data_IF_761972120041
#
_entry.id   IF_761972120041
#
_cell.length_a   1.000
_cell.length_b   1.000
_cell.length_c   1.000
_cell.angle_alpha   90.00
_cell.angle_beta   90.00
_cell.angle_gamma   90.00
#
_symmetry.space_group_name_H-M   'P 1'
#
loop_
_entity.id
_entity.type
_entity.pdbx_description
1 polymer ?
#
# COMPACT_ATOMS: atom_id res chain seq x y z
N UNK A 1 41.45 -54.06 -9.98
CA UNK A 1 40.48 -55.59 -10.14
C UNK A 1 39.89 -54.72 -10.65
N UNK A 2 39.34 -54.22 -11.93
CA UNK A 2 38.86 -54.78 -12.87
C UNK A 2 37.01 -55.12 -12.95
N UNK A 3 36.25 -54.03 -13.35
CA UNK A 3 36.78 -53.93 -14.97
C UNK A 3 34.94 -53.03 -15.34
N UNK A 4 35.32 -52.50 -16.61
CA UNK A 4 33.76 -51.91 -17.24
C UNK A 4 33.70 -52.85 -18.11
N UNK A 5 32.73 -53.43 -18.92
CA UNK A 5 32.64 -52.10 -19.81
C UNK A 5 31.01 -51.81 -20.53
N UNK A 6 31.33 -51.34 -21.76
CA UNK A 6 30.18 -50.13 -22.36
C UNK A 6 29.09 -51.33 -23.14
N UNK A 7 27.83 -50.83 -23.14
CA UNK A 7 27.52 -51.12 -24.99
C UNK A 7 26.51 -50.11 -25.26
N UNK A 8 26.70 -49.44 -26.21
CA UNK A 8 26.08 -48.72 -27.23
C UNK A 8 25.19 -49.44 -28.24
N UNK A 9 23.64 -49.17 -28.11
CA UNK A 9 22.83 -49.07 -29.85
C UNK A 9 22.39 -48.00 -30.03
N UNK A 10 22.43 -47.26 -30.94
CA UNK A 10 21.63 -46.28 -31.58
C UNK A 10 20.11 -47.26 -32.77
N UNK A 11 19.33 -46.42 -33.10
CA UNK A 11 18.55 -46.58 -34.29
C UNK A 11 17.65 -45.72 -33.82
N UNK A 12 17.66 -44.41 -34.76
CA UNK A 12 17.70 -44.29 -36.45
C UNK A 12 16.22 -44.75 -36.91
N UNK A 13 15.51 -43.51 -37.36
CA UNK A 13 14.55 -44.32 -38.35
C UNK A 13 13.46 -42.88 -38.67
N UNK A 14 13.13 -42.04 -39.50
CA UNK A 14 13.43 -42.24 -40.99
C UNK A 14 12.35 -41.09 -41.28
N UNK A 15 12.67 -40.21 -42.30
CA UNK A 15 11.98 -39.30 -42.82
C UNK A 15 10.53 -40.06 -44.05
N UNK A 16 9.65 -39.41 -44.09
CA UNK A 16 8.42 -39.94 -45.14
C UNK A 16 8.27 -38.04 -45.17
N UNK A 17 8.35 -37.85 -46.53
CA UNK A 17 8.10 -36.82 -47.34
C UNK A 17 6.59 -37.51 -48.45
N UNK A 18 5.90 -36.30 -48.30
CA UNK A 18 4.64 -36.60 -49.32
C UNK A 18 4.12 -35.61 -50.14
N UNK A 19 4.35 -35.66 -51.23
CA UNK A 19 4.64 -34.21 -51.88
C UNK A 19 2.84 -34.29 -52.62
N UNK A 20 2.44 -32.86 -53.30
CA UNK A 20 1.76 -32.75 -54.51
C UNK A 20 0.40 -33.35 -54.46
N UNK A 21 -0.58 -32.41 -54.84
CA UNK A 21 -1.70 -32.59 -55.48
C UNK A 21 -1.82 -31.07 -56.21
N UNK A 22 -1.29 -30.46 -57.67
CA UNK A 22 -1.70 -29.11 -58.21
C UNK A 22 -2.95 -29.46 -58.93
N UNK A 23 -3.97 -28.59 -58.80
CA UNK A 23 -5.01 -28.18 -59.40
C UNK A 23 -5.52 -26.50 -59.51
N UNK A 24 -5.51 -26.34 -61.24
CA UNK A 24 -4.98 -24.98 -61.57
C UNK A 24 -6.58 -24.35 -61.76
N UNK A 25 -7.08 -23.46 -61.55
CA UNK A 25 -8.21 -22.33 -61.63
C UNK A 25 -8.01 -21.28 -61.86
N UNK A 26 -7.66 -20.37 -63.15
CA UNK A 26 -7.89 -19.46 -63.01
C UNK A 26 -8.71 -18.36 -62.95
N UNK A 27 -9.07 -16.82 -62.80
CA UNK A 27 -9.43 -16.09 -63.30
C UNK A 27 -10.79 -15.54 -62.65
N UNK A 28 -10.44 -14.82 -61.81
CA UNK A 28 -11.52 -12.90 -61.58
C UNK A 28 -10.58 -12.22 -61.40
N UNK A 29 -9.96 -11.27 -62.18
CA UNK A 29 -9.62 -9.90 -61.63
C UNK A 29 -10.70 -9.02 -60.88
N UNK A 30 -10.81 -8.70 -59.42
CA UNK A 30 -11.84 -7.81 -59.07
C UNK A 30 -10.80 -6.82 -58.34
N UNK A 31 -11.09 -5.45 -58.95
CA UNK A 31 -9.87 -4.38 -58.01
C UNK A 31 -9.84 -4.12 -56.41
N UNK A 32 -8.74 -3.96 -56.29
CA UNK A 32 -8.20 -3.68 -54.83
C UNK A 32 -8.76 -1.88 -54.50
N UNK A 33 -9.44 -2.17 -53.51
CA UNK A 33 -9.28 -1.49 -52.60
C UNK A 33 -9.17 -1.53 -51.17
N UNK A 34 -8.21 -0.75 -50.82
CA UNK A 34 -8.16 -0.56 -49.70
C UNK A 34 -8.74 -0.74 -48.50
N UNK A 35 -9.22 -1.57 -48.13
CA UNK A 35 -9.99 -1.11 -46.69
C UNK A 35 -9.12 -2.04 -46.07
N UNK A 36 -8.43 -0.58 -45.09
CA UNK A 36 -8.50 -1.07 -43.99
C UNK A 36 -9.16 -1.26 -42.63
N UNK A 37 -9.25 -2.73 -42.08
CA UNK A 37 -10.58 -3.08 -41.35
C UNK A 37 -10.40 -1.85 -39.87
N UNK A 38 -11.36 -1.18 -40.25
CA UNK A 38 -11.99 -0.17 -39.34
C UNK A 38 -13.30 -1.07 -38.73
N UNK A 39 -11.94 -1.50 -37.44
CA UNK A 39 -12.55 -2.60 -36.35
C UNK A 39 -13.67 -1.39 -35.85
N UNK A 40 -15.14 -1.17 -35.80
CA UNK A 40 -16.06 -0.54 -35.45
C UNK A 40 -16.32 -1.56 -34.19
N UNK A 41 -15.48 -0.74 -33.35
CA UNK A 41 -15.63 -1.20 -31.49
C UNK A 41 -16.96 -1.42 -31.57
N UNK A 42 -17.84 -2.59 -30.76
CA UNK A 42 -19.04 -2.66 -30.43
C UNK A 42 -19.06 -1.82 -29.29
N UNK A 43 -20.10 -0.63 -29.66
CA UNK A 43 -20.25 0.40 -28.02
C UNK A 43 -21.22 -0.06 -26.60
N UNK A 44 -20.90 -1.67 -26.71
CA UNK A 44 -21.34 -2.80 -25.97
C UNK A 44 -20.28 -3.10 -25.18
N UNK A 45 -18.79 -3.20 -25.56
CA UNK A 45 -18.31 -3.71 -24.59
C UNK A 45 -18.01 -2.63 -23.74
N UNK A 46 -17.98 -4.21 -22.16
CA UNK A 46 -18.16 -3.37 -20.76
C UNK A 46 -16.24 -3.08 -20.92
N UNK A 47 -16.28 -1.91 -19.52
CA UNK A 47 -15.13 -1.50 -19.70
C UNK A 47 -14.46 -2.25 -18.30
N UNK A 48 -13.44 -2.20 -18.16
CA UNK A 48 -12.42 -2.96 -17.22
C UNK A 48 -12.67 -1.14 -15.60
N UNK A 49 -12.70 -1.72 -14.69
CA UNK A 49 -12.60 -0.95 -13.15
C UNK A 49 -11.42 -1.50 -12.93
N UNK A 50 -10.73 -0.27 -12.27
CA UNK A 50 -9.57 -0.52 -11.80
C UNK A 50 -9.64 0.43 -9.86
N UNK A 51 -9.04 0.31 -9.29
CA UNK A 51 -8.85 0.55 -8.19
C UNK A 51 -7.36 0.92 -7.53
N UNK A 52 -7.30 1.26 -6.51
CA UNK A 52 -6.05 1.75 -5.75
C UNK A 52 -5.93 1.33 -4.59
N UNK A 53 -5.13 1.38 -3.27
CA UNK A 53 -5.26 0.80 -2.29
C UNK A 53 -6.36 2.07 -1.30
N UNK A 54 -6.51 3.19 -1.78
CA UNK A 54 -7.55 4.27 -1.36
C UNK A 54 -9.06 3.50 -1.25
N UNK A 55 -9.07 2.58 -1.93
CA UNK A 55 -10.60 2.24 -2.37
C UNK A 55 -11.21 0.78 -3.14
N UNK A 56 -9.50 0.23 -2.63
CA UNK A 56 -9.89 -1.14 -2.68
C UNK A 56 -9.58 -2.08 -1.16
N UNK A 57 -10.92 -1.68 -0.38
CA UNK A 57 -11.09 -2.34 0.71
C UNK A 57 -12.04 -2.94 1.16
N UNK A 58 -12.59 -3.95 1.57
CA UNK A 58 -13.97 -4.47 1.99
C UNK A 58 -14.82 -3.54 2.07
N UNK A 59 -14.52 -2.46 3.23
CA UNK A 59 -15.93 -1.42 3.59
C UNK A 59 -15.86 -0.40 2.08
N UNK A 60 -15.55 -0.51 1.42
CA UNK A 60 -15.77 0.43 0.26
C UNK A 60 -16.59 -0.22 -0.22
N UNK A 61 -17.07 -1.17 -0.53
CA UNK A 61 -18.05 -2.23 -0.99
C UNK A 61 -19.54 -1.31 -0.13
N UNK A 62 -19.31 -1.22 0.86
CA UNK A 62 -20.46 -0.71 1.48
C UNK A 62 -20.98 0.60 1.41
N UNK A 63 -20.39 1.61 0.23
CA UNK A 63 -20.96 2.52 -0.63
C UNK A 63 -21.79 2.00 -1.73
N UNK A 64 -22.27 0.83 -2.09
CA UNK A 64 -22.71 0.52 -3.11
C UNK A 64 -24.13 -0.67 -2.34
N UNK A 65 -24.23 -0.40 -1.52
CA UNK A 65 -25.70 -1.18 -0.95
C UNK A 65 -26.47 -1.58 -1.74
N UNK A 66 -27.14 -0.30 -2.68
CA UNK A 66 -28.03 0.01 -3.15
C UNK A 66 -27.62 -0.39 -4.84
N UNK A 67 -26.62 -0.59 -5.32
CA UNK A 67 -26.22 -1.04 -6.54
C UNK A 67 -25.37 -2.21 -6.87
N UNK A 68 -26.39 -3.30 -6.15
CA UNK A 68 -25.54 -4.37 -6.12
C UNK A 68 -24.80 -5.21 -7.44
N UNK A 69 -23.71 -5.59 -7.54
CA UNK A 69 -22.72 -5.83 -8.44
C UNK A 69 -21.98 -4.82 -9.55
N UNK A 70 -22.40 -3.58 -8.58
CA UNK A 70 -21.91 -2.65 -9.69
C UNK A 70 -19.98 -2.25 -9.78
N UNK A 71 -19.47 -3.12 -8.34
CA UNK A 71 -18.09 -3.30 -8.44
C UNK A 71 -17.82 -4.40 -8.97
N UNK A 72 -18.36 -5.38 -9.37
CA UNK A 72 -18.30 -6.65 -9.77
C UNK A 72 -17.13 -6.98 -11.25
N UNK A 73 -16.09 -7.42 -11.21
CA UNK A 73 -15.21 -7.55 -11.49
C UNK A 73 -14.20 -6.69 -11.25
N UNK A 74 -14.16 -5.51 -10.60
CA UNK A 74 -13.00 -4.29 -9.91
C UNK A 74 -11.84 -5.44 -10.05
N UNK A 75 -11.13 -4.49 -10.20
CA UNK A 75 -10.01 -4.74 -9.89
C UNK A 75 -8.63 -3.78 -9.10
N UNK A 76 -7.59 -4.05 -8.21
CA UNK A 76 -6.63 -2.99 -8.21
C UNK A 76 -5.62 -3.68 -6.76
N UNK A 77 -4.62 -2.59 -6.52
CA UNK A 77 -3.45 -3.43 -5.86
C UNK A 77 -3.46 -2.72 -4.28
N UNK A 78 -3.57 -3.42 -3.36
CA UNK A 78 -2.81 -2.61 -2.02
C UNK A 78 -1.57 -3.08 -1.70
N UNK A 79 -1.32 -2.39 -0.64
CA UNK A 79 -0.17 -3.69 0.15
C UNK A 79 -0.56 -4.13 1.11
N UNK A 80 -0.46 -5.25 0.74
CA UNK A 80 -1.09 -6.53 1.48
C UNK A 80 -0.01 -7.49 2.17
N UNK A 81 0.16 -8.02 3.16
CA UNK A 81 1.20 -9.36 3.58
C UNK A 81 -0.12 -10.36 3.53
N UNK A 82 0.02 -11.68 3.25
CA UNK A 82 -0.69 -12.84 4.03
C UNK A 82 -0.83 -12.91 5.18
N UNK A 83 -1.63 -12.24 6.22
CA UNK A 83 -1.91 -12.15 7.67
C UNK A 83 -2.09 -13.98 8.00
N UNK A 84 -1.93 -14.24 9.10
CA UNK A 84 -2.09 -15.37 9.64
C UNK A 84 -3.49 -15.67 9.98
N UNK A 85 -3.83 -16.53 10.32
CA UNK A 85 -5.31 -16.58 11.05
C UNK A 85 -5.03 -15.65 12.35
N UNK A 86 -4.05 -16.43 13.37
CA UNK A 86 -4.12 -15.69 14.37
C UNK A 86 -3.84 -14.43 14.51
N UNK A 87 -2.94 -13.82 13.49
CA UNK A 87 -2.94 -12.45 13.65
C UNK A 87 -4.50 -11.93 13.83
N UNK A 88 -5.23 -12.13 12.31
CA UNK A 88 -6.28 -11.90 12.05
C UNK A 88 -7.84 -11.93 13.86
N UNK A 89 -7.26 -12.89 14.09
CA UNK A 89 -8.11 -13.19 15.09
C UNK A 89 -7.55 -12.40 16.23
N UNK A 90 -6.36 -11.88 16.74
CA UNK A 90 -5.77 -10.90 17.56
C UNK A 90 -6.47 -9.61 17.20
N UNK A 91 -6.52 -9.03 15.89
CA UNK A 91 -7.26 -7.72 15.64
C UNK A 91 -8.31 -7.66 16.41
N UNK A 92 -9.25 -9.07 15.40
CA UNK A 92 -10.59 -8.74 15.72
C UNK A 92 -10.57 -8.80 17.55
N UNK A 93 -10.01 -9.01 17.81
CA UNK A 93 -10.02 -9.31 19.49
C UNK A 93 -10.22 -7.70 20.06
N UNK A 94 -9.35 -7.23 19.65
CA UNK A 94 -9.17 -5.67 19.81
C UNK A 94 -10.65 -5.14 19.05
N UNK A 95 -11.16 -4.97 17.83
CA UNK A 95 -12.34 -4.81 17.12
C UNK A 95 -12.87 -5.54 16.20
N UNK A 96 -13.89 -5.75 17.18
CA UNK A 96 -14.76 -7.15 16.64
C UNK A 96 -15.36 -6.98 14.74
N UNK A 97 -15.67 -5.57 14.87
CA UNK A 97 -16.06 -4.71 13.91
C UNK A 97 -15.59 -4.96 12.12
N UNK A 98 -14.13 -5.25 12.84
CA UNK A 98 -13.23 -5.42 11.75
C UNK A 98 -13.79 -6.33 10.94
N UNK A 99 -14.10 -7.20 10.74
CA UNK A 99 -14.61 -8.34 10.02
C UNK A 99 -13.59 -9.55 9.58
N UNK A 100 -13.34 -9.05 8.26
CA UNK A 100 -12.33 -9.21 7.25
C UNK A 100 -11.36 -7.76 6.39
N UNK A 101 -11.76 -7.08 6.92
CA UNK A 101 -10.96 -5.79 6.51
C UNK A 101 -9.22 -5.74 7.38
N UNK A 102 -8.62 -5.86 6.93
CA UNK A 102 -7.05 -5.64 7.85
C UNK A 102 -5.70 -4.58 6.82
N UNK A 103 -6.74 -3.88 5.88
CA UNK A 103 -5.83 -2.99 5.07
C UNK A 103 -4.80 -2.04 6.37
N UNK A 104 -3.86 -2.00 6.13
CA UNK A 104 -3.20 -1.70 6.87
C UNK A 104 -2.53 -2.11 8.74
N UNK A 105 -3.26 -2.46 8.91
CA UNK A 105 -3.22 -3.01 9.76
C UNK A 105 -1.72 -3.39 10.76
N UNK A 106 -1.07 -4.57 9.60
CA UNK A 106 0.01 -5.12 10.04
C UNK A 106 1.32 -3.47 9.94
N UNK A 107 0.55 -2.89 9.48
CA UNK A 107 1.48 -1.56 9.01
C UNK A 107 1.84 -0.71 10.50
N UNK A 108 0.24 -0.63 10.69
CA UNK A 108 0.25 -0.03 12.26
C UNK A 108 0.63 -0.84 13.20
N UNK A 109 0.65 -1.76 13.29
CA UNK A 109 1.37 -2.65 14.19
C UNK A 109 2.92 -2.52 14.26
N UNK A 110 3.16 -3.05 13.26
CA UNK A 110 5.12 -2.91 13.33
C UNK A 110 5.51 -1.30 13.10
N UNK A 111 4.67 -0.59 12.87
CA UNK A 111 4.82 1.09 13.53
C UNK A 111 5.02 0.95 14.81
N UNK A 112 4.44 0.70 15.86
CA UNK A 112 4.59 0.71 17.58
C UNK A 112 5.55 0.11 17.73
N UNK A 113 5.78 -1.30 16.92
CA UNK A 113 6.84 -2.24 17.75
C UNK A 113 8.17 -1.59 17.43
N UNK A 114 8.37 -0.96 16.08
CA UNK A 114 9.83 -0.43 15.17
C UNK A 114 10.22 0.74 17.05
N UNK A 115 9.09 1.52 16.74
CA UNK A 115 9.24 2.75 17.65
C UNK A 115 9.52 2.44 19.09
N UNK A 116 8.63 1.50 19.57
CA UNK A 116 9.39 0.71 20.92
C UNK A 116 10.56 0.37 21.43
N UNK A 117 10.84 -0.99 20.47
CA UNK A 117 12.50 -1.27 20.02
C UNK A 117 13.37 -0.40 20.02
N UNK A 118 13.11 0.90 19.12
CA UNK A 118 14.21 2.35 19.39
C UNK A 118 14.47 2.95 20.61
N UNK A 119 13.10 2.89 21.47
CA UNK A 119 13.38 3.69 22.13
C UNK A 119 13.55 2.44 23.60
N UNK A 120 13.37 1.63 23.49
CA UNK A 120 14.23 0.74 24.54
C UNK A 120 15.55 0.47 23.91
N UNK A 121 16.27 0.81 22.55
CA UNK A 121 18.05 0.48 22.36
C UNK A 121 18.43 1.88 22.36
N UNK A 122 17.17 3.17 22.31
CA UNK A 122 18.03 4.61 22.24
C UNK A 122 18.15 5.08 24.13
N UNK A 123 17.43 3.81 24.99
CA UNK A 123 17.02 3.83 27.00
C UNK A 123 16.50 5.83 27.19
N UNK A 124 16.14 6.12 25.86
CA UNK A 124 15.47 7.41 26.17
C UNK A 124 13.99 7.47 25.49
N UNK A 125 13.09 8.36 25.84
CA UNK A 125 11.93 8.27 25.07
C UNK A 125 12.03 9.96 24.82
N UNK A 126 12.89 10.30 24.74
CA UNK A 126 13.10 11.79 23.71
C UNK A 126 12.92 11.24 22.11
N UNK A 127 12.11 12.13 20.99
CA UNK A 127 12.13 11.92 20.36
C UNK A 127 13.09 11.74 18.78
N UNK A 128 14.40 12.58 19.03
CA UNK A 128 15.38 12.74 18.36
C UNK A 128 16.24 11.61 18.66
N UNK A 129 16.16 10.88 20.29
CA UNK A 129 16.86 9.94 20.68
C UNK A 129 15.87 8.43 19.96
N UNK A 130 15.13 8.21 19.89
CA UNK A 130 13.85 7.55 19.11
C UNK A 130 14.81 6.75 18.08
N UNK A 131 14.22 8.39 17.13
CA UNK A 131 14.15 8.74 15.69
C UNK A 131 15.54 8.06 15.22
N UNK A 132 17.07 7.75 15.93
CA UNK A 132 18.14 7.22 15.66
C UNK A 132 17.90 5.75 15.73
N UNK A 133 17.12 5.29 16.31
CA UNK A 133 17.35 3.94 16.15
C UNK A 133 16.31 2.98 15.47
N UNK A 134 15.27 4.25 14.77
CA UNK A 134 14.09 3.33 13.69
C UNK A 134 14.40 2.80 12.70
N UNK A 135 15.26 2.84 12.04
CA UNK A 135 16.04 2.35 11.15
C UNK A 135 16.57 1.29 11.75
N UNK A 136 17.65 1.50 12.82
CA UNK A 136 18.65 0.49 13.03
C UNK A 136 18.08 -0.64 14.04
N UNK A 137 16.98 -0.93 14.68
CA UNK A 137 16.25 -2.29 15.21
C UNK A 137 15.56 -3.23 13.84
N UNK A 138 15.39 -2.35 12.68
CA UNK A 138 15.00 -3.42 11.74
C UNK A 138 16.07 -4.01 10.44
N UNK A 139 17.42 -3.60 10.80
CA UNK A 139 18.01 -4.00 9.32
C UNK A 139 19.56 -4.99 10.25
N UNK A 140 19.82 -5.77 9.33
CA UNK A 140 20.80 -6.60 10.06
C UNK A 140 22.04 -6.06 9.70
N UNK A 141 23.11 -6.49 10.82
CA UNK A 141 24.47 -5.77 10.81
C UNK A 141 25.18 -6.47 10.19
N UNK A 142 25.34 -8.06 10.98
CA UNK A 142 26.28 -9.11 10.03
C UNK A 142 25.33 -10.01 8.96
N UNK A 143 25.83 -10.54 7.72
CA UNK A 143 24.82 -11.29 6.94
C UNK A 143 25.11 -12.89 7.87
N UNK A 144 23.83 -13.22 8.27
CA UNK A 144 23.57 -14.51 8.51
C UNK A 144 23.18 -14.64 10.09
N UNK A 145 22.86 -13.04 10.67
CA UNK A 145 22.36 -13.16 12.15
C UNK A 145 20.82 -13.25 11.79
N UNK A 146 20.16 -14.17 12.42
CA UNK A 146 18.94 -14.16 12.24
C UNK A 146 17.80 -12.95 12.88
N UNK A 147 17.27 -12.73 12.40
CA UNK A 147 16.17 -11.66 12.81
C UNK A 147 14.97 -11.76 13.93
N UNK A 148 15.05 -10.79 14.68
CA UNK A 148 14.18 -11.26 15.63
C UNK A 148 11.84 -11.18 15.13
N UNK A 149 11.31 -12.05 15.36
CA UNK A 149 10.45 -12.23 15.34
C UNK A 149 8.94 -11.68 15.60
N UNK A 150 9.24 -11.69 17.18
CA UNK A 150 8.53 -11.87 17.93
C UNK A 150 8.51 -10.31 19.27
N UNK A 151 7.78 -9.57 19.76
CA UNK A 151 7.85 -8.30 20.48
C UNK A 151 8.78 -8.95 21.99
N UNK A 152 8.47 -10.23 22.27
CA UNK A 152 9.48 -10.65 23.46
C UNK A 152 10.77 -11.00 23.15
N UNK A 153 11.35 -11.46 22.47
CA UNK A 153 12.42 -12.06 21.91
C UNK A 153 12.90 -10.53 20.88
N UNK A 154 12.41 -10.06 20.46
CA UNK A 154 13.18 -8.44 19.96
C UNK A 154 13.60 -7.68 21.42
N UNK A 155 12.62 -7.35 22.11
CA UNK A 155 13.11 -6.36 23.63
C UNK A 155 13.91 -7.39 24.30
N UNK A 156 13.86 -8.89 24.34
CA UNK A 156 15.04 -9.40 25.54
C UNK A 156 16.34 -9.24 25.00
N UNK A 157 16.20 -9.69 23.69
CA UNK A 157 17.45 -9.02 22.79
C UNK A 157 18.05 -7.86 22.74
N UNK A 158 17.17 -6.60 22.97
CA UNK A 158 17.57 -5.37 22.93
C UNK A 158 18.05 -4.62 24.19
N UNK A 159 17.08 -5.93 25.69
CA UNK A 159 18.05 -5.59 26.85
C UNK A 159 19.27 -6.26 27.08
N UNK A 160 19.12 -7.45 26.22
CA UNK A 160 20.53 -8.08 26.94
C UNK A 160 22.17 -7.44 25.83
N UNK A 161 21.41 -6.27 25.22
CA UNK A 161 22.56 -5.47 24.48
C UNK A 161 22.84 -6.03 22.97
N UNK A 162 21.87 -6.82 22.65
CA UNK A 162 21.86 -7.87 21.21
C UNK A 162 21.69 -6.44 20.06
N UNK A 163 22.15 -6.45 18.77
CA UNK A 163 21.66 -6.03 17.64
C UNK A 163 20.95 -6.91 17.12
N UNK A 164 19.81 -6.45 17.04
CA UNK A 164 18.68 -7.12 16.58
C UNK A 164 18.11 -6.42 15.11
N UNK A 165 17.47 -7.44 14.53
CA UNK A 165 16.86 -7.24 13.23
C UNK A 165 15.18 -7.55 13.48
N UNK A 166 14.20 -6.74 13.61
CA UNK A 166 13.10 -6.92 13.21
C UNK A 166 12.55 -7.35 12.28
N UNK A 167 11.73 -8.42 12.04
CA UNK A 167 10.96 -9.18 11.32
C UNK A 167 9.62 -8.75 11.13
N UNK A 168 8.44 -7.86 11.04
CA UNK A 168 7.31 -7.63 11.93
C UNK A 168 6.27 -8.42 10.88
N UNK A 169 5.50 -8.30 10.95
CA UNK A 169 4.22 -8.75 10.05
C UNK A 169 3.93 -7.96 8.70
N UNK A 170 3.91 -6.82 8.48
CA UNK A 170 3.93 -5.82 7.36
C UNK A 170 5.55 -6.26 6.82
N UNK A 171 6.67 -5.99 7.50
CA UNK A 171 7.90 -5.77 6.90
C UNK A 171 8.86 -7.74 6.70
N UNK A 172 8.01 -8.36 6.21
CA UNK A 172 9.02 -9.76 6.95
C UNK A 172 10.27 -10.34 6.14
N UNK A 173 10.52 -8.95 4.98
CA UNK A 173 11.31 -9.44 4.10
C UNK A 173 12.96 -8.99 4.02
N UNK A 174 12.42 -7.35 4.37
CA UNK A 174 13.68 -6.39 4.73
C UNK A 174 13.71 -5.48 5.53
N UNK A 175 14.25 -4.71 6.07
CA UNK A 175 14.07 -3.46 7.01
C UNK A 175 14.04 -2.22 6.17
N UNK A 176 13.85 -1.64 7.26
CA UNK A 176 13.77 0.15 6.42
C UNK A 176 14.98 0.57 5.73
N UNK A 177 14.86 1.60 4.71
CA UNK A 177 15.73 2.43 4.03
C UNK A 177 16.56 3.43 4.80
N UNK A 178 17.15 4.20 4.26
CA UNK A 178 18.47 5.45 4.93
C UNK A 178 17.28 6.31 5.12
N UNK A 179 16.02 6.45 4.53
CA UNK A 179 15.29 7.23 4.21
C UNK A 179 13.68 6.72 5.24
N UNK A 180 14.02 5.81 5.97
CA UNK A 180 13.12 5.47 7.17
C UNK A 180 11.89 4.94 6.36
N UNK A 181 11.90 4.28 5.51
CA UNK A 181 11.09 3.54 4.59
C UNK A 181 11.12 2.16 4.00
N UNK A 182 10.07 1.19 4.03
CA UNK A 182 10.43 -0.12 3.55
C UNK A 182 11.13 -0.47 2.57
N UNK A 183 11.88 -1.25 2.02
CA UNK A 183 13.14 -1.41 1.24
C UNK A 183 11.99 -1.98 -0.16
N UNK A 184 11.48 -3.50 0.58
CA UNK A 184 10.51 -4.49 -0.36
C UNK A 184 9.27 -4.25 0.32
N UNK A 185 7.78 -4.59 -0.33
CA UNK A 185 6.88 -5.01 -0.06
C UNK A 185 6.31 -6.17 -0.48
N UNK A 186 5.02 -6.86 -0.28
CA UNK A 186 3.92 -7.11 -1.15
C UNK A 186 2.94 -6.34 -1.45
N UNK A 187 1.92 -6.93 -2.27
CA UNK A 187 1.03 -5.95 -2.79
C UNK A 187 0.13 -7.43 -3.56
N UNK A 188 -1.61 -7.09 -2.78
CA UNK A 188 -2.05 -7.93 -3.26
C UNK A 188 -2.86 -7.64 -4.28
N UNK A 189 -3.52 -8.23 -5.15
CA UNK A 189 -4.21 -8.47 -6.54
C UNK A 189 -5.41 -8.52 -5.67
N UNK A 190 -6.50 -7.26 -5.23
CA UNK A 190 -8.05 -7.61 -4.79
C UNK A 190 -8.96 -7.23 -6.07
N UNK A 191 -9.89 -8.45 -6.05
CA UNK A 191 -11.24 -8.33 -7.02
C UNK A 191 -12.57 -8.23 -6.29
N UNK A 192 -13.06 -7.29 -6.50
CA UNK A 192 -14.78 -7.12 -5.92
C UNK A 192 -15.45 -8.23 -6.64
N UNK A 193 -16.16 -9.00 -6.05
CA UNK A 193 -17.68 -10.03 -6.62
C UNK A 193 -18.73 -9.43 -6.57
N UNK A 194 -20.05 -9.79 -7.05
CA UNK A 194 -21.30 -10.02 -7.39
C UNK A 194 -21.89 -9.28 -6.20
N UNK A 195 -21.45 -9.09 -4.74
CA UNK A 195 -22.00 -8.69 -3.78
C UNK A 195 -21.14 -7.39 -3.41
N UNK A 196 -20.83 -6.99 -4.36
CA UNK A 196 -19.63 -5.50 -4.21
C UNK A 196 -18.52 -5.72 -2.53
N UNK A 197 -18.33 -6.93 -2.76
CA UNK A 197 -17.28 -7.97 -1.60
C UNK A 197 -16.05 -7.93 -2.24
N UNK A 198 -14.95 -7.75 -1.74
CA UNK A 198 -13.47 -8.31 -2.08
C UNK A 198 -13.74 -9.93 -1.80
N UNK A 199 -13.27 -10.51 -3.09
CA UNK A 199 -13.29 -11.89 -3.29
C UNK A 199 -11.86 -12.54 -2.62
N UNK A 200 -11.84 -12.77 -1.51
CA UNK A 200 -9.98 -12.94 -0.41
C UNK A 200 -9.98 -14.45 -1.50
N UNK A 201 -11.11 -15.83 -1.92
CA UNK A 201 -9.94 -16.59 -3.06
C UNK A 201 -9.47 -16.23 -4.17
N UNK A 202 -9.71 -15.00 -4.54
CA UNK A 202 -9.21 -14.45 -6.02
C UNK A 202 -7.80 -13.41 -5.67
N UNK A 203 -7.68 -13.23 -4.08
CA UNK A 203 -6.15 -12.56 -3.85
C UNK A 203 -5.34 -13.07 -4.39
N UNK A 204 -4.60 -12.36 -5.38
CA UNK A 204 -3.36 -12.89 -5.79
C UNK A 204 -2.12 -12.15 -5.02
N UNK A 205 -0.68 -12.22 -4.61
CA UNK A 205 0.19 -11.72 -3.89
C UNK A 205 1.15 -11.85 -4.67
N UNK A 206 1.53 -10.48 -4.87
CA UNK A 206 3.36 -10.59 -5.55
C UNK A 206 3.97 -9.29 -4.44
N UNK A 207 5.38 -9.76 -4.98
CA UNK A 207 6.58 -8.75 -3.85
C UNK A 207 6.95 -7.96 -5.14
N UNK A 208 7.43 -7.02 -4.22
CA UNK A 208 8.24 -5.91 -5.00
C UNK A 208 9.20 -5.08 -4.15
N UNK A 209 9.83 -4.45 -4.84
CA UNK A 209 11.15 -3.22 -4.17
C UNK A 209 12.39 -4.41 -4.32
N UNK A 210 13.59 -3.99 -3.81
CA UNK A 210 14.48 -4.51 -3.76
C UNK A 210 15.34 -4.42 -2.30
N UNK A 211 15.63 -5.84 -1.75
CA UNK A 211 15.69 -5.86 -0.63
C UNK A 211 17.44 -5.37 -0.21
N UNK A 212 17.99 -5.39 -1.07
CA UNK A 212 19.43 -4.31 -1.10
C UNK A 212 19.69 -3.25 -0.77
N UNK A 213 17.82 -2.63 -0.83
CA UNK A 213 18.13 -0.97 -0.45
C UNK A 213 18.04 -0.98 1.11
N UNK A 214 18.07 -2.27 1.97
CA UNK A 214 17.70 -1.95 3.20
C UNK A 214 19.14 -1.17 3.90
N UNK A 215 19.07 -0.37 4.78
CA UNK A 215 20.16 0.45 5.66
C UNK A 215 21.19 -0.13 5.96
N UNK A 216 22.60 -0.07 5.73
CA UNK A 216 23.61 -0.45 6.22
C UNK A 216 24.35 0.09 7.66
N UNK A 217 23.80 1.23 7.94
CA UNK A 217 24.33 2.13 8.73
C UNK A 217 23.59 1.45 10.20
N UNK A 218 24.59 1.51 11.32
CA UNK A 218 23.72 1.34 12.54
C UNK A 218 24.40 2.55 13.29
N UNK A 219 23.62 3.36 14.10
CA UNK A 219 24.10 3.91 15.01
C UNK A 219 24.67 2.81 16.14
N UNK A 220 25.98 3.46 16.88
CA UNK A 220 26.14 2.47 18.36
C UNK A 220 24.93 2.69 19.75
N UNK A 221 24.89 1.61 19.65
CA UNK A 221 23.52 2.26 20.83
C UNK A 221 24.55 2.70 22.40
N UNK A 222 23.86 3.22 23.36
CA UNK A 222 24.06 4.19 24.16
C UNK A 222 24.72 2.81 25.54
N UNK A 223 25.93 2.83 26.14
CA UNK A 223 26.41 2.27 26.93
C UNK A 223 25.44 1.49 28.08
N UNK A 224 25.23 0.64 28.56
CA UNK A 224 24.58 0.06 29.51
C UNK A 224 25.06 0.36 30.88
N UNK A 225 26.30 0.66 31.10
CA UNK A 225 27.35 0.59 32.36
C UNK A 225 27.18 2.42 32.58
N UNK A 226 26.15 2.25 33.38
CA UNK A 226 26.03 3.82 34.55
C UNK A 226 25.14 4.89 33.45
N UNK A 227 24.55 4.74 32.40
CA UNK A 227 23.67 5.82 31.89
C UNK A 227 22.20 5.41 32.71
N UNK A 228 21.47 6.36 33.05
CA UNK A 228 20.23 5.98 33.91
C UNK A 228 19.31 6.37 32.74
N UNK A 229 18.69 5.19 32.82
CA UNK A 229 17.42 4.86 32.22
C UNK A 229 16.10 5.81 31.90
N UNK A 230 15.51 6.43 31.43
CA UNK A 230 14.33 7.36 31.33
C UNK A 230 13.26 6.21 32.55
N UNK A 231 12.58 7.22 32.98
CA UNK A 231 11.74 6.78 34.12
C UNK A 231 10.33 7.30 33.41
N UNK A 232 10.56 8.34 32.65
CA UNK A 232 9.37 8.50 31.96
C UNK A 232 8.66 7.14 30.87
N UNK A 233 7.28 7.38 31.07
CA UNK A 233 6.66 6.22 29.72
C UNK A 233 6.75 6.96 28.80
N UNK A 234 6.81 5.78 27.59
CA UNK A 234 6.53 6.30 25.90
C UNK A 234 5.45 6.11 26.31
N UNK A 235 5.10 7.71 25.53
CA UNK A 235 3.34 8.02 25.14
C UNK A 235 3.43 8.20 23.35
N UNK A 236 2.86 7.27 22.89
CA UNK A 236 2.27 6.67 21.84
C UNK A 236 0.96 7.61 21.03
N UNK A 237 0.91 8.33 20.08
CA UNK A 237 -0.38 9.21 19.68
C UNK A 237 -0.88 8.74 18.68
N UNK A 238 -2.07 8.29 18.06
CA UNK A 238 -2.55 7.41 16.83
C UNK A 238 -3.05 8.95 16.12
N UNK A 239 -2.51 9.29 15.32
CA UNK A 239 -3.09 10.30 14.55
C UNK A 239 -3.55 9.67 13.24
N UNK A 240 -4.82 8.93 13.15
CA UNK A 240 -5.47 8.28 12.54
C UNK A 240 -7.20 8.97 11.87
N UNK A 241 -7.72 8.72 10.66
CA UNK A 241 -8.83 8.93 10.57
C UNK A 241 -9.87 7.67 11.28
N UNK A 242 -10.83 9.01 11.92
CA UNK A 242 -12.12 8.28 12.75
C UNK A 242 -13.09 8.87 11.69
N UNK A 243 -12.45 10.05 11.17
CA UNK A 243 -13.80 10.96 10.46
C UNK A 243 -13.47 11.14 9.01
N UNK A 244 -14.00 11.96 7.90
CA UNK A 244 -13.60 12.37 6.71
C UNK A 244 -12.95 11.33 5.83
N UNK A 245 -12.59 11.69 4.90
CA UNK A 245 -12.57 11.03 3.45
C UNK A 245 -12.23 9.58 3.48
N UNK A 246 -10.82 9.48 4.10
CA UNK A 246 -10.16 8.18 4.68
C UNK A 246 -10.63 7.26 5.42
N UNK A 247 -11.74 7.60 6.38
CA UNK A 247 -12.53 7.01 7.58
C UNK A 247 -12.31 5.64 7.69
N UNK A 248 -12.56 5.38 6.63
CA UNK A 248 -13.08 3.58 5.94
C UNK A 248 -11.67 2.61 6.25
N UNK A 249 -10.86 3.65 6.18
CA UNK A 249 -8.98 2.98 6.37
C UNK A 249 -8.79 2.75 8.01
N UNK A 250 -9.53 3.72 8.62
CA UNK A 250 -9.32 3.89 10.28
C UNK A 250 -9.16 2.72 10.93
N UNK A 251 -10.41 2.56 11.31
CA UNK A 251 -10.63 1.11 11.73
C UNK A 251 -9.49 -0.07 12.27
N UNK A 252 -9.06 -0.29 10.60
CA UNK A 252 -8.05 -1.96 11.23
C UNK A 252 -6.70 -1.07 11.47
N UNK A 253 -5.97 0.31 11.10
CA UNK A 253 -5.29 0.39 11.45
C UNK A 253 -5.22 1.30 12.79
N UNK A 254 -6.15 1.43 13.50
CA UNK A 254 -6.39 1.62 14.92
C UNK A 254 -6.04 0.42 15.81
N UNK A 255 -6.44 -1.01 15.31
CA UNK A 255 -6.50 -2.07 15.79
C UNK A 255 -5.52 -2.60 15.77
N UNK A 256 -4.21 -2.44 14.99
CA UNK A 256 -3.21 -3.09 14.78
C UNK A 256 -2.14 -2.19 16.01
N UNK A 257 -2.02 -0.66 16.47
CA UNK A 257 -1.87 0.14 16.50
C UNK A 257 -1.76 -0.22 18.17
N UNK A 258 -3.54 -0.54 18.30
CA UNK A 258 -3.79 -0.87 20.09
C UNK A 258 -3.38 -2.34 20.28
N UNK A 259 -3.06 -3.37 19.09
CA UNK A 259 -2.78 -4.83 19.58
C UNK A 259 -1.35 -4.64 20.05
N UNK A 260 -0.60 -3.96 19.49
CA UNK A 260 1.00 -3.87 19.75
C UNK A 260 1.33 -3.26 20.50
N UNK A 261 0.68 -2.18 20.75
CA UNK A 261 0.51 -1.53 22.59
C UNK A 261 0.71 -2.45 23.58
N UNK A 262 -0.59 -3.01 23.42
CA UNK A 262 -1.25 -4.45 24.69
C UNK A 262 -0.17 -5.73 24.66
N UNK A 263 0.70 -5.60 23.37
CA UNK A 263 1.79 -6.78 23.17
C UNK A 263 3.07 -6.14 23.60
N UNK A 264 3.42 -4.87 23.81
CA UNK A 264 4.68 -4.23 23.80
C UNK A 264 4.30 -4.35 25.93
N UNK A 265 3.41 -3.71 25.98
CA UNK A 265 2.97 -3.62 27.59
C UNK A 265 3.43 -5.07 28.24
N UNK A 266 2.32 -6.34 27.58
CA UNK A 266 2.39 -7.51 28.15
C UNK A 266 4.15 -8.29 28.24
N UNK A 267 4.79 -7.94 27.19
CA UNK A 267 6.18 -8.02 26.90
C UNK A 267 7.27 -7.30 28.06
N UNK A 268 6.15 -6.49 29.20
CA UNK A 268 7.17 -5.91 30.37
C UNK A 268 7.26 -4.18 29.80
N UNK A 269 6.34 -3.56 28.71
CA UNK A 269 7.18 -2.46 28.11
C UNK A 269 8.11 -1.65 27.90
N UNK A 270 8.56 -0.77 27.54
CA UNK A 270 9.46 0.22 27.29
C UNK A 270 10.54 0.52 28.67
N UNK A 271 11.55 0.43 28.72
CA UNK A 271 12.19 1.03 29.62
C UNK A 271 11.74 0.44 30.75
N UNK A 272 11.00 -0.56 30.91
CA UNK A 272 10.53 -1.28 32.33
C UNK A 272 9.43 -0.02 32.67
N UNK A 273 8.42 0.38 31.97
CA UNK A 273 7.26 0.98 31.84
C UNK A 273 6.38 0.68 30.60
N UNK A 274 5.16 0.83 31.29
CA UNK A 274 3.87 0.75 30.29
C UNK A 274 3.98 1.52 29.38
N UNK A 275 4.10 1.57 28.18
CA UNK A 275 3.62 2.19 27.24
C UNK A 275 1.91 3.16 27.08
N UNK A 276 1.89 4.33 26.79
CA UNK A 276 1.11 4.99 27.28
C UNK A 276 0.09 5.58 25.76
N UNK A 277 -0.98 4.48 25.31
CA UNK A 277 -1.61 5.14 24.29
C UNK A 277 -2.37 6.52 24.92
N UNK A 278 -2.47 7.41 23.52
CA UNK A 278 -2.98 8.56 23.03
C UNK A 278 -3.91 8.70 22.14
N UNK A 279 -5.13 8.68 21.63
CA UNK A 279 -6.08 8.70 20.82
C UNK A 279 -6.23 10.06 20.34
N UNK A 280 -6.60 9.93 18.79
CA UNK A 280 -6.17 11.35 18.06
C UNK A 280 -7.31 10.55 16.61
N UNK A 281 -7.81 11.86 16.11
CA UNK A 281 -8.73 11.79 14.94
C UNK A 281 -8.03 13.24 14.04
N UNK A 282 -7.54 12.71 12.99
CA UNK A 282 -7.10 13.68 11.75
C UNK A 282 -7.84 14.16 10.65
N UNK A 283 -9.04 13.19 11.06
CA UNK A 283 -10.38 14.19 10.15
C UNK A 283 -10.10 13.48 8.37
N UNK A 284 -8.68 13.34 8.25
CA UNK A 284 -8.44 13.76 6.78
C UNK A 284 -8.63 15.01 6.52
N UNK A 285 -8.10 15.81 7.02
CA UNK A 285 -8.46 17.67 7.45
C UNK A 285 -6.78 17.92 8.13
N UNK A 286 -6.36 19.15 7.07
CA UNK A 286 -4.60 19.30 7.75
C UNK A 286 -4.76 20.14 9.27
N UNK A 287 -5.99 20.87 9.12
CA UNK A 287 -6.28 21.57 10.03
C UNK A 287 -6.93 21.16 11.56
N UNK A 288 -7.84 19.77 11.16
CA UNK A 288 -8.27 19.09 12.51
C UNK A 288 -6.50 18.44 12.70
N UNK A 289 -5.29 17.95 11.94
CA UNK A 289 -4.51 16.81 12.09
C UNK A 289 -3.79 17.88 12.80
N UNK A 290 -3.33 18.86 12.31
CA UNK A 290 -2.08 19.89 13.54
C UNK A 290 -3.03 20.66 14.32
N UNK A 291 -4.16 20.15 14.77
CA UNK A 291 -4.94 20.63 15.83
C UNK A 291 -4.50 19.64 17.27
N UNK A 292 -4.66 18.20 15.98
CA UNK A 292 -4.15 17.16 17.29
C UNK A 292 -2.91 16.50 17.36
N UNK A 293 -2.11 17.22 16.67
CA UNK A 293 -1.10 17.54 16.91
C UNK A 293 -0.20 18.16 18.10
N UNK A 294 -0.71 19.35 17.95
CA UNK A 294 -0.64 20.34 19.39
C UNK A 294 -1.16 19.80 20.91
N UNK A 295 -2.57 18.77 20.61
CA UNK A 295 -2.94 18.27 21.71
C UNK A 295 -2.08 17.08 22.05
N UNK A 296 -1.15 16.90 21.10
CA UNK A 296 -0.44 15.15 21.47
C UNK A 296 1.24 15.92 22.43
N UNK A 297 1.39 17.00 21.80
CA UNK A 297 2.67 17.71 22.06
C UNK A 297 2.04 18.28 23.72
N UNK A 298 1.29 18.90 23.72
CA UNK A 298 0.91 19.27 25.22
C UNK A 298 0.66 17.74 26.14
N UNK A 299 0.02 16.53 25.74
CA UNK A 299 -0.22 15.45 26.41
C UNK A 299 1.33 14.57 26.26
N UNK A 300 2.57 15.41 26.50
CA UNK A 300 3.64 14.71 26.62
C UNK A 300 3.88 13.48 24.99
N UNK A 301 3.12 13.37 24.52
CA UNK A 301 3.52 12.18 23.69
C UNK A 301 4.71 12.38 22.85
N UNK A 302 5.29 11.47 22.23
CA UNK A 302 6.89 11.09 22.41
C UNK A 302 7.06 11.01 20.40
N UNK A 303 6.31 9.90 20.26
CA UNK A 303 6.06 9.24 18.73
C UNK A 303 4.26 9.62 18.58
N UNK A 304 4.09 9.62 17.24
CA UNK A 304 3.13 9.96 16.68
C UNK A 304 2.82 8.29 15.40
N UNK A 305 1.95 7.88 15.70
CA UNK A 305 1.59 6.77 14.93
C UNK A 305 0.53 7.19 13.60
N UNK A 306 0.78 7.96 12.63
CA UNK A 306 0.20 8.19 11.46
C UNK A 306 1.17 9.45 10.58
N UNK A 307 0.31 10.29 10.08
CA UNK A 307 -1.09 10.45 9.92
C UNK A 307 -1.34 9.24 8.53
N UNK A 308 -2.65 8.85 8.47
CA UNK A 308 -2.80 7.57 7.21
C UNK A 308 -2.80 8.65 5.73
N UNK A 309 -3.62 9.36 5.38
CA UNK A 309 -3.45 10.51 4.05
C UNK A 309 -2.03 11.22 4.06
N UNK A 310 -1.28 10.87 2.64
CA UNK A 310 -0.21 11.31 2.61
C UNK A 310 0.10 12.82 2.24
N UNK A 311 -1.13 13.11 1.96
CA UNK A 311 -1.55 14.77 2.44
C UNK A 311 -1.56 15.40 3.40
N UNK A 312 -1.87 14.69 4.68
CA UNK A 312 -2.06 14.88 5.78
C UNK A 312 -0.37 14.83 6.82
N UNK A 313 0.01 13.88 6.24
CA UNK A 313 1.37 13.63 6.49
C UNK A 313 2.42 14.77 6.77
N UNK A 314 2.76 14.88 5.44
CA UNK A 314 2.99 15.99 4.66
C UNK A 314 2.52 17.23 5.68
N UNK A 315 1.04 17.91 5.38
CA UNK A 315 0.97 18.75 6.50
C UNK A 315 1.71 19.53 8.02
N UNK A 316 1.61 17.74 8.45
CA UNK A 316 1.59 18.10 9.74
C UNK A 316 3.60 17.60 9.84
N UNK A 317 4.25 16.91 8.83
CA UNK A 317 5.83 16.87 9.16
C UNK A 317 5.97 18.14 9.66
N UNK A 318 6.20 19.56 9.68
CA UNK A 318 6.78 20.71 9.69
C UNK A 318 6.73 21.03 11.67
N UNK A 319 5.25 20.70 11.60
CA UNK A 319 5.12 20.74 13.48
C UNK A 319 5.69 20.03 14.24
N UNK A 320 5.68 18.69 13.99
CA UNK A 320 6.20 17.48 14.66
C UNK A 320 7.83 17.24 14.43
N UNK A 321 8.44 18.01 13.80
CA UNK A 321 9.50 18.47 13.51
C UNK A 321 10.31 19.77 14.60
N UNK A 322 9.53 20.60 14.74
CA UNK A 322 9.40 21.99 15.40
C UNK A 322 9.39 21.45 16.86
N UNK A 323 8.37 20.41 17.16
CA UNK A 323 8.20 19.94 18.65
C UNK A 323 9.27 18.85 18.88
N UNK A 324 10.46 18.31 18.13
CA UNK A 324 11.23 17.35 18.35
C UNK A 324 10.16 15.73 18.68
N UNK A 325 9.82 15.32 17.76
CA UNK A 325 8.59 14.09 17.88
C UNK A 325 9.01 13.42 16.67
N UNK A 326 8.64 11.96 16.64
CA UNK A 326 8.75 10.84 16.14
C UNK A 326 7.51 10.86 15.20
N UNK A 327 7.53 10.83 13.94
CA UNK A 327 6.31 10.55 12.63
C UNK A 327 6.32 9.49 12.24
N UNK A 328 5.92 8.24 12.53
CA UNK A 328 5.71 7.39 11.63
C UNK A 328 4.68 6.73 11.30
N UNK A 329 4.44 6.93 9.67
CA UNK A 329 2.70 6.58 8.99
C UNK A 329 2.62 4.99 8.44
N UNK A 330 1.86 4.45 8.88
CA UNK A 330 1.23 3.26 8.45
C UNK A 330 1.01 2.97 7.15
N UNK A 331 0.40 3.84 6.15
CA UNK A 331 -0.13 3.95 5.08
C UNK A 331 -0.16 5.20 4.38
N UNK A 332 1.16 6.35 4.71
CA UNK A 332 1.09 7.13 3.55
C UNK A 332 2.31 6.90 2.89
N UNK A 333 1.40 6.64 1.45
CA UNK A 333 2.51 6.52 -0.12
C UNK A 333 3.16 6.97 -0.63
N UNK A 334 2.93 8.27 -0.80
CA UNK A 334 3.28 9.22 -1.90
C UNK A 334 4.98 9.51 -2.15
N UNK A 335 5.54 9.18 -3.09
CA UNK A 335 6.99 9.22 -2.99
C UNK A 335 7.60 10.73 -2.44
N UNK A 336 6.74 11.58 -2.83
CA UNK A 336 6.94 12.96 -2.19
C UNK A 336 7.78 13.43 -0.93
N UNK A 337 7.53 12.33 -0.14
CA UNK A 337 7.48 11.69 1.31
C UNK A 337 8.59 11.70 1.56
N UNK A 338 10.03 11.16 0.77
CA UNK A 338 10.48 10.65 0.55
C UNK A 338 11.57 11.76 0.53
N UNK A 339 11.21 12.70 0.16
CA UNK A 339 12.49 13.94 -0.62
C UNK A 339 12.28 14.89 0.80
N UNK A 340 10.83 14.65 1.82
CA UNK A 340 10.19 15.90 2.34
C UNK A 340 11.67 16.07 3.16
N UNK A 341 11.96 17.86 3.43
CA UNK A 341 12.71 17.94 4.94
C UNK A 341 11.81 17.73 6.28
N UNK A 342 12.26 16.66 6.69
CA UNK A 342 12.05 15.60 7.77
C UNK A 342 13.28 15.67 9.32
N UNK A 343 13.93 16.21 8.48
CA UNK A 343 14.87 16.20 9.86
C UNK A 343 15.46 15.25 10.39
N UNK A 344 15.03 13.81 9.77
CA UNK A 344 15.07 12.37 10.42
C UNK A 344 13.97 11.59 11.53
N UNK A 345 12.88 12.62 11.28
CA UNK A 345 11.64 12.49 12.57
C UNK A 345 11.16 12.16 11.73
N UNK A 346 10.60 11.46 10.31
CA UNK A 346 9.70 10.93 9.30
C UNK A 346 10.18 9.13 8.87
N UNK A 347 9.10 8.72 9.82
CA UNK A 347 9.15 7.69 9.02
C UNK A 347 7.85 6.81 8.46
N UNK A 348 8.04 5.80 7.48
CA UNK A 348 6.68 4.62 7.14
C UNK A 348 7.02 3.34 7.27
N UNK A 349 6.06 2.74 7.38
CA UNK A 349 5.91 0.85 6.86
C UNK A 349 5.25 0.63 6.06
N UNK A 350 4.45 1.67 5.63
CA UNK A 350 3.72 1.20 3.96
C UNK A 350 4.65 1.90 2.73
N UNK A 351 5.00 0.87 1.70
CA UNK A 351 5.60 1.07 0.69
C UNK A 351 5.05 2.22 0.25
N UNK A 352 6.08 2.73 -0.80
CA UNK A 352 6.10 3.73 -1.60
C UNK A 352 5.38 3.62 -3.47
N UNK A 353 4.92 4.83 -3.36
CA UNK A 353 3.85 4.90 -4.94
C UNK A 353 4.95 4.17 -5.92
N UNK A 354 6.28 4.70 -6.04
CA UNK A 354 6.72 3.40 -6.66
C UNK A 354 6.58 2.06 -7.27
N UNK A 355 6.75 1.56 -6.31
CA UNK A 355 6.39 -0.14 -5.72
C UNK A 355 4.84 -0.24 -6.42
N UNK A 356 4.03 0.13 -5.72
CA UNK A 356 2.46 0.39 -5.60
C UNK A 356 2.43 0.52 -7.45
N UNK A 357 3.00 1.18 -8.16
CA UNK A 357 2.30 1.96 -9.49
C UNK A 357 3.17 0.41 -10.44
N UNK A 358 4.28 0.20 -10.11
CA UNK A 358 4.17 -0.70 -11.45
C UNK A 358 3.68 -2.23 -11.31
N UNK A 359 2.83 -2.65 -9.83
CA UNK A 359 2.10 -4.00 -9.37
C UNK A 359 0.43 -3.37 -10.30
N UNK A 360 -0.19 -2.27 -10.00
CA UNK A 360 -0.82 -1.90 -10.97
C UNK A 360 -1.00 -1.84 -12.54
N UNK A 361 0.05 -1.23 -12.61
CA UNK A 361 0.31 -0.95 -14.52
C UNK A 361 0.28 -2.50 -14.73
N UNK A 362 1.09 -3.66 -14.35
CA UNK A 362 0.85 -4.91 -14.55
C UNK A 362 -0.19 -5.13 -14.66
N UNK A 363 -0.78 -5.24 -13.63
CA UNK A 363 -2.57 -5.72 -13.75
C UNK A 363 -3.28 -5.21 -14.48
N UNK A 364 -3.46 -3.99 -14.75
CA UNK A 364 -4.22 -3.29 -15.87
C UNK A 364 -4.02 -3.79 -17.64
N UNK A 365 -2.15 -3.83 -17.34
CA UNK A 365 -1.81 -4.32 -18.69
C UNK A 365 -2.44 -5.64 -18.91
N UNK A 366 -2.03 -6.71 -18.34
CA UNK A 366 -2.39 -8.49 -17.65
C UNK A 366 -3.61 -8.51 -19.04
N UNK A 367 -4.41 -7.64 -18.10
CA UNK A 367 -6.07 -7.71 -18.69
C UNK A 367 -6.21 -7.26 -19.87
N UNK A 368 -4.88 -6.69 -20.81
CA UNK A 368 -5.43 -6.18 -22.25
C UNK A 368 -6.06 -4.79 -22.52
N UNK A 369 -5.56 -3.73 -21.16
CA UNK A 369 -5.58 -2.51 -21.59
C UNK A 369 -4.95 -1.98 -22.80
N UNK A 370 -5.49 -1.08 -23.64
CA UNK A 370 -4.86 -0.32 -24.36
C UNK A 370 -5.70 1.31 -24.63
N UNK A 371 -6.17 1.59 -23.82
CA UNK A 371 -6.63 2.66 -23.71
C UNK A 371 -7.27 3.20 -22.42
N UNK A 372 -6.60 4.00 -22.03
CA UNK A 372 -7.10 3.93 -20.17
C UNK A 372 -7.26 5.17 -19.80
N UNK A 373 -8.35 5.94 -18.89
CA UNK A 373 -8.56 6.84 -18.02
C UNK A 373 -7.72 6.57 -16.81
N UNK A 374 -7.69 7.38 -15.81
CA UNK A 374 -6.78 7.53 -15.44
C UNK A 374 -8.04 8.91 -14.66
N UNK A 375 -8.61 8.47 -13.14
CA UNK A 375 -9.39 9.46 -12.18
C UNK A 375 -8.63 9.77 -11.02
N UNK A 376 -8.23 10.77 -10.98
CA UNK A 376 -7.33 10.82 -9.67
C UNK A 376 -7.89 12.01 -8.76
N UNK A 377 -7.97 11.87 -7.19
CA UNK A 377 -7.92 13.03 -6.39
C UNK A 377 -6.82 14.11 -6.37
N UNK A 378 -6.72 15.41 -6.76
CA UNK A 378 -6.28 16.51 -6.57
C UNK A 378 -5.45 16.28 -5.13
N UNK A 379 -4.53 15.38 -4.94
CA UNK A 379 -3.62 16.06 -3.65
C UNK A 379 -2.05 14.89 -3.68
N UNK A 380 -1.45 15.15 -2.86
CA UNK A 380 -0.35 14.30 -2.91
C UNK A 380 -0.68 12.59 -3.25
N UNK A 381 -1.61 12.15 -2.45
CA UNK A 381 -1.46 10.85 -3.08
C UNK A 381 -1.96 10.42 -4.28
N UNK A 382 -3.07 11.22 -4.64
CA UNK A 382 -3.95 10.83 -6.16
C UNK A 382 -2.97 11.48 -7.01
N UNK A 383 -2.01 12.53 -6.86
CA UNK A 383 -1.25 13.01 -7.97
C UNK A 383 0.00 11.96 -8.09
N UNK A 384 0.79 11.64 -7.24
CA UNK A 384 1.77 10.74 -7.05
C UNK A 384 1.74 9.23 -7.82
N UNK A 385 0.48 8.75 -7.41
CA UNK A 385 0.36 7.93 -7.60
C UNK A 385 -0.17 7.61 -9.17
N UNK A 386 -1.28 8.66 -9.35
CA UNK A 386 -1.39 8.61 -10.75
C UNK A 386 -0.31 8.83 -12.01
N UNK A 387 0.83 9.90 -11.87
CA UNK A 387 1.39 10.10 -12.26
C UNK A 387 2.72 8.79 -12.25
N UNK A 388 3.11 8.21 -11.61
CA UNK A 388 3.67 7.11 -11.43
C UNK A 388 3.31 5.86 -12.25
N UNK A 389 1.70 5.86 -12.43
CA UNK A 389 1.45 4.66 -12.63
C UNK A 389 0.76 5.01 -13.95
N UNK A 390 0.85 6.10 -14.83
CA UNK A 390 0.81 6.91 -15.99
C UNK A 390 2.38 6.65 -16.45
N UNK A 391 3.11 6.99 -16.19
CA UNK A 391 4.68 6.98 -16.31
C UNK A 391 4.84 4.98 -16.56
N UNK A 392 4.64 4.05 -15.89
CA UNK A 392 4.96 2.53 -15.71
C UNK A 392 4.01 2.07 -17.04
N UNK A 393 2.84 2.73 -17.58
CA UNK A 393 1.38 2.55 -18.55
C UNK A 393 2.46 3.12 -20.07
N UNK A 394 2.78 4.25 -19.99
CA UNK A 394 3.74 4.27 -21.00
C UNK A 394 4.59 3.69 -21.29
N UNK A 395 5.99 3.38 -20.30
CA UNK A 395 7.23 2.32 -19.96
C UNK A 395 6.57 0.69 -21.05
N UNK A 396 5.36 0.55 -20.71
CA UNK A 396 4.64 -0.86 -20.77
C UNK A 396 4.11 -0.46 -22.22
N UNK A 397 4.59 0.27 -22.92
CA UNK A 397 3.79 0.52 -24.36
C UNK A 397 2.79 0.96 -24.64
N UNK A 398 1.57 1.23 -23.95
CA UNK A 398 0.33 2.64 -23.95
C UNK A 398 1.09 3.57 -24.88
N UNK A 399 0.47 4.24 -25.61
CA UNK A 399 0.35 5.38 -26.13
C UNK A 399 -0.09 6.96 -25.68
N UNK A 400 0.40 7.90 -25.88
CA UNK A 400 0.03 9.00 -25.27
C UNK A 400 -1.27 9.21 -25.43
N UNK A 401 -2.14 9.41 -26.72
CA UNK A 401 -3.63 9.41 -27.30
C UNK A 401 -3.95 8.28 -26.88
N UNK A 402 -3.80 7.19 -26.06
CA UNK A 402 -4.42 6.24 -25.59
C UNK A 402 -4.70 6.25 -23.91
N UNK A 403 -3.62 7.10 -23.33
CA UNK A 403 -3.85 7.09 -22.19
C UNK A 403 -4.48 8.75 -21.90
N UNK A 404 -5.40 9.39 -20.38
CA UNK A 404 -5.93 10.22 -20.51
C UNK A 404 -5.71 10.06 -18.52
N UNK A 405 -5.03 11.53 -18.15
CA UNK A 405 -5.65 11.24 -16.92
C UNK A 405 -6.51 12.90 -16.42
N UNK A 406 -7.24 12.27 -15.53
CA UNK A 406 -8.16 13.47 -14.82
C UNK A 406 -7.93 13.47 -13.41
N UNK A 407 -8.52 14.67 -12.88
CA UNK A 407 -8.46 15.06 -11.70
C UNK A 407 -9.72 15.69 -10.99
N UNK A 408 -10.49 15.41 -9.88
CA UNK A 408 -11.08 15.77 -9.42
C UNK A 408 -10.42 16.54 -7.91
N UNK A 409 -11.02 17.49 -7.84
CA UNK A 409 -10.91 18.50 -5.91
C UNK A 409 -11.63 18.17 -5.14
N UNK A 410 -10.23 17.91 -4.59
CA UNK A 410 -10.80 16.96 -2.98
C UNK A 410 -11.41 18.19 -2.04
N UNK A 411 -12.71 17.74 -1.33
CA UNK A 411 -13.89 18.57 -0.71
C UNK A 411 -13.16 18.48 1.01
N UNK A 412 -13.50 19.32 1.89
CA UNK A 412 -13.31 19.59 3.19
C UNK A 412 -14.53 18.61 3.69
N UNK A 413 -15.94 18.33 3.45
CA UNK A 413 -16.26 17.87 3.89
C UNK A 413 -16.91 16.51 3.16
N UNK A 414 -16.83 14.94 3.72
CA UNK A 414 -16.99 13.84 2.55
C UNK A 414 -18.56 14.24 2.03
N UNK A 415 -19.31 14.91 2.92
CA UNK A 415 -21.04 14.58 2.45
C UNK A 415 -21.15 15.85 1.35
N UNK A 416 -20.03 16.55 0.59
CA UNK A 416 -19.93 17.83 -0.60
C UNK A 416 -19.60 16.61 -1.56
N UNK A 417 -19.12 15.92 -1.45
CA UNK A 417 -19.18 14.73 -2.56
C UNK A 417 -20.36 14.02 -3.25
N UNK A 418 -21.00 14.82 -3.86
CA UNK A 418 -22.50 14.92 -4.76
C UNK A 418 -22.19 14.37 -6.29
N UNK A 419 -22.78 12.69 -6.60
CA UNK A 419 -22.59 12.58 -7.91
C UNK A 419 -22.26 13.08 -8.69
N UNK A 420 -23.57 14.61 -8.87
CA UNK A 420 -23.50 15.63 -9.64
C UNK A 420 -21.69 16.01 -10.37
N UNK A 421 -21.18 16.11 -8.79
CA UNK A 421 -19.92 17.28 -9.30
C UNK A 421 -18.54 16.19 -9.83
N UNK A 422 -18.93 14.59 -9.99
CA UNK A 422 -18.36 13.71 -11.22
C UNK A 422 -18.62 14.14 -12.49
N UNK A 423 -20.17 14.55 -12.68
CA UNK A 423 -20.65 14.53 -13.85
C UNK A 423 -20.05 14.88 -15.21
N UNK A 424 -18.92 16.04 -14.92
CA UNK A 424 -18.28 16.48 -15.87
C UNK A 424 -17.32 15.43 -16.31
N UNK A 425 -16.28 14.58 -15.45
CA UNK A 425 -15.14 13.55 -15.83
C UNK A 425 -15.92 12.45 -16.23
N UNK A 426 -17.25 12.43 -15.93
CA UNK A 426 -18.21 10.57 -16.42
C UNK A 426 -17.80 11.07 -17.98
N UNK A 427 -18.70 12.23 -18.07
CA UNK A 427 -18.92 12.79 -19.24
C UNK A 427 -17.36 12.97 -20.41
N UNK A 428 -16.25 13.37 -20.20
CA UNK A 428 -15.42 13.52 -20.70
C UNK A 428 -14.48 12.22 -20.50
N UNK A 429 -14.67 11.20 -19.76
CA UNK A 429 -14.24 9.77 -19.67
C UNK A 429 -15.09 9.01 -20.51
N UNK A 430 -16.60 9.25 -20.82
CA UNK A 430 -17.30 8.72 -22.13
C UNK A 430 -16.91 9.40 -23.08
N UNK A 431 -17.02 10.07 -23.29
CA UNK A 431 -16.27 10.76 -24.60
C UNK A 431 -14.75 10.07 -25.02
N UNK A 432 -13.71 10.08 -24.32
CA UNK A 432 -12.47 9.27 -24.46
C UNK A 432 -12.82 8.08 -25.07
N UNK A 433 -14.06 7.41 -25.06
CA UNK A 433 -14.35 5.81 -24.90
C UNK A 433 -12.90 4.70 -24.47
N UNK A 434 -12.50 5.20 -23.59
CA UNK A 434 -11.82 3.80 -22.92
C UNK A 434 -12.29 2.36 -22.80
N UNK A 435 -11.62 1.69 -22.63
CA UNK A 435 -11.23 0.12 -22.22
C UNK A 435 -11.16 0.01 -21.05
N UNK A 436 -10.49 0.51 -20.50
CA UNK A 436 -10.04 0.72 -18.58
C UNK A 436 -10.13 2.12 -18.10
N UNK A 437 -10.71 2.00 -17.14
CA UNK A 437 -11.06 3.07 -16.21
C UNK A 437 -10.13 2.99 -14.52
N UNK A 438 -8.63 3.93 -14.75
CA UNK A 438 -8.65 3.69 -12.84
C UNK A 438 -8.55 4.68 -12.44
N UNK A 439 -9.26 4.28 -10.83
CA UNK A 439 -9.74 5.28 -9.74
C UNK A 439 -9.03 5.58 -8.83
N UNK A 440 -8.65 6.76 -8.29
CA UNK A 440 -7.67 7.13 -7.61
C UNK A 440 -8.25 7.47 -6.29
N UNK A 441 -8.38 6.68 -5.60
CA UNK A 441 -9.33 7.84 -4.34
C UNK A 441 -9.72 7.74 -2.56
N UNK A 442 -10.59 8.08 -1.86
CA UNK A 442 -10.81 7.03 -1.54
C UNK A 442 -11.80 6.81 -0.63
N UNK A 443 -12.71 6.84 0.21
CA UNK A 443 -14.44 6.31 -0.38
C UNK A 443 -15.01 7.55 -0.95
N UNK A 444 -15.04 8.80 -1.40
CA UNK A 444 -15.64 9.13 -2.16
C UNK A 444 -15.30 9.43 -3.72
N UNK A 445 -14.42 8.21 -3.91
CA UNK A 445 -14.19 8.15 -5.48
C UNK A 445 -15.55 6.74 -5.83
N UNK A 446 -16.44 6.33 -4.74
CA UNK A 446 -17.63 5.67 -4.97
C UNK A 446 -18.30 6.32 -5.79
N UNK A 447 -18.43 8.04 -5.52
CA UNK A 447 -19.69 8.73 -6.52
C UNK A 447 -19.10 9.17 -7.78
N UNK A 448 -17.33 8.74 -7.89
CA UNK A 448 -17.13 8.94 -9.45
C UNK A 448 -17.36 7.51 -10.31
N UNK A 449 -17.54 6.45 -9.73
CA UNK A 449 -17.86 5.07 -10.08
C UNK A 449 -19.68 5.31 -10.73
N UNK A 450 -20.28 5.47 -9.81
CA UNK A 450 -21.38 6.20 -10.19
C UNK A 450 -21.88 6.55 -10.93
N UNK A 451 -20.86 8.00 -11.12
CA UNK A 451 -21.09 8.86 -12.35
C UNK A 451 -20.94 8.32 -13.35
N UNK A 452 -19.98 7.19 -13.63
CA UNK A 452 -19.69 6.91 -14.64
C UNK A 452 -20.97 5.58 -15.13
N UNK A 453 -21.02 4.85 -13.92
CA UNK A 453 -22.12 3.92 -14.62
C UNK A 453 -23.77 4.73 -15.21
N UNK A 454 -24.15 6.01 -14.34
CA UNK A 454 -24.99 6.87 -14.76
C UNK A 454 -24.76 7.76 -16.17
N UNK A 455 -23.75 7.56 -16.57
CA UNK A 455 -23.58 7.48 -18.47
C UNK A 455 -23.80 6.54 -18.72
N UNK A 456 -23.84 5.11 -18.21
CA UNK A 456 -24.88 4.35 -19.45
C UNK A 456 -22.98 3.03 -19.32
N UNK A 457 -21.99 3.52 -18.69
CA UNK A 457 -20.33 2.94 -19.07
C UNK A 457 -20.79 1.47 -18.25
N UNK A 458 -20.88 0.46 -18.58
CA UNK A 458 -20.90 -1.17 -18.08
C UNK A 458 -19.22 -0.99 -17.57
N UNK A 459 -19.67 -1.87 -16.63
CA UNK A 459 -18.38 -3.01 -15.86
C UNK A 459 -18.71 -3.53 -16.12
N UNK A 460 -17.17 -4.80 -16.51
CA UNK A 460 -17.06 -6.08 -16.73
C UNK A 460 -17.09 -6.67 -15.37
N UNK A 461 -17.69 -8.09 -15.81
CA UNK A 461 -17.63 -8.85 -14.79
C UNK A 461 -16.13 -9.82 -15.05
#
# INVERSE_FOLDING_TARGET
MSDRPEDRRSNGWSRRCFAAILAVGLLAVGACGDETPTTTRNTDEAIRLYGSDGNMTRSFGDTFKDQAGLLNGMRGTSPLNPLSEEFKNRLRQVDSRLKNDFLYAAEGYDAVVIAALAAETARSVEGPQIAKYMTAVTITKNAGDAPCLTIQTCLDGVKAGDDIAYRGVSMKRSGLTDRGEPSSASYGTLIFGRSNLVDDAKTEFVAAGDEKLEAKEQPTPPSRNGNARSTTPLRIGALLPKTGDLAIAGPPIFAGVKLAISEVNAAGGVLGQQVVFVDGDDGTDPVKANAQVDAFIAAGVQVIVGAAASGISKAVIPKVIQAQRVLISPSATADELTDEPDGGMFFRTSPRDTLQSRALADVIMRYGAQKIVIVARDDSYGNGLASKVAEQLKAAGVKDGSLKVLKYEVRKDPKEYAVDQFTGLATETANFKPDSVLVIGFEESGNMIKALSSRGMKFHD
#
